data_IF_584467204071
#
_entry.id   IF_584467204071
#
_cell.length_a   1.000
_cell.length_b   1.000
_cell.length_c   1.000
_cell.angle_alpha   90.00
_cell.angle_beta   90.00
_cell.angle_gamma   90.00
#
_symmetry.space_group_name_H-M   'P 1'
#
loop_
_entity.id
_entity.type
_entity.pdbx_description
1 polymer ?
#
# COMPACT_ATOMS: atom_id res chain seq x y z
N UNK A 1 43.43 15.21 16.76
CA UNK A 1 42.78 15.37 15.62
C UNK A 1 41.31 15.67 15.85
N UNK A 2 40.76 16.62 16.64
CA UNK A 2 39.00 16.26 16.62
C UNK A 2 38.34 16.38 14.99
N UNK A 3 37.60 15.53 14.76
CA UNK A 3 36.97 15.31 13.87
C UNK A 3 35.77 16.18 13.68
N UNK A 4 35.82 17.13 12.54
CA UNK A 4 35.04 18.31 12.31
C UNK A 4 33.72 17.50 12.45
N UNK A 5 33.02 18.10 13.08
CA UNK A 5 31.27 18.18 13.19
C UNK A 5 30.94 18.94 11.95
N UNK A 6 30.59 18.61 10.73
CA UNK A 6 29.76 18.83 10.18
C UNK A 6 28.37 19.20 10.16
N UNK A 7 28.01 20.61 10.57
CA UNK A 7 26.76 20.80 10.27
C UNK A 7 26.25 21.25 9.41
N UNK A 8 25.15 19.89 8.94
CA UNK A 8 24.44 20.31 7.83
C UNK A 8 23.01 21.39 7.99
N UNK A 9 23.31 22.29 7.66
CA UNK A 9 22.44 23.52 7.27
C UNK A 9 21.09 22.57 6.44
N UNK A 10 20.16 22.26 7.58
CA UNK A 10 18.56 21.80 6.45
C UNK A 10 18.08 22.81 6.23
N UNK A 11 17.76 23.77 5.02
CA UNK A 11 16.77 24.47 4.84
C UNK A 11 15.80 23.81 4.35
N UNK A 12 14.72 23.23 4.96
CA UNK A 12 13.02 23.17 3.90
C UNK A 12 12.73 24.27 3.78
N UNK A 13 12.92 24.61 2.58
CA UNK A 13 11.54 25.33 1.74
C UNK A 13 10.20 25.02 2.37
N UNK A 14 9.31 25.44 2.91
CA UNK A 14 7.84 25.14 2.70
C UNK A 14 7.24 26.02 1.60
N UNK A 15 7.42 25.41 0.37
CA UNK A 15 6.85 26.12 -0.32
C UNK A 15 5.44 26.03 -0.24
N UNK A 16 4.44 26.92 0.24
CA UNK A 16 3.25 26.69 0.13
C UNK A 16 2.53 25.98 -1.17
N UNK A 17 2.00 25.43 -0.01
CA UNK A 17 1.12 23.99 -0.86
C UNK A 17 -0.02 24.69 -0.87
N UNK A 18 -0.17 25.31 -1.88
CA UNK A 18 -1.20 25.55 -2.80
C UNK A 18 -2.33 23.95 -3.49
N UNK A 19 -2.58 23.52 -2.28
CA UNK A 19 -3.74 22.83 -2.62
C UNK A 19 -4.93 23.29 -2.26
N UNK A 20 -5.81 23.79 -3.31
CA UNK A 20 -7.19 24.31 -3.03
C UNK A 20 -8.72 23.13 -2.13
N UNK A 21 -8.47 23.08 -1.11
CA UNK A 21 -9.65 22.73 -0.85
C UNK A 21 -11.00 23.42 -1.39
N UNK A 22 -11.79 22.87 -1.59
CA UNK A 22 -13.44 22.97 -1.61
C UNK A 22 -13.66 23.85 -0.52
N UNK A 23 -13.94 25.40 -0.02
CA UNK A 23 -14.82 25.79 1.21
C UNK A 23 -14.37 24.99 2.38
N UNK A 24 -13.75 25.53 2.92
CA UNK A 24 -14.57 26.42 3.95
C UNK A 24 -14.44 25.64 5.27
N UNK A 25 -13.43 25.71 5.93
CA UNK A 25 -13.43 25.61 8.30
C UNK A 25 -12.22 26.24 7.96
N UNK A 26 -12.25 27.41 8.87
CA UNK A 26 -10.81 27.96 9.53
C UNK A 26 -10.59 27.74 10.68
N UNK A 27 -9.23 26.86 10.76
CA UNK A 27 -9.15 26.32 12.17
C UNK A 27 -7.12 25.64 11.54
N UNK A 28 -6.53 26.04 10.40
CA UNK A 28 -5.67 24.77 10.72
C UNK A 28 -4.34 25.65 11.56
N UNK A 29 -4.36 25.11 12.81
CA UNK A 29 -2.79 25.55 13.31
C UNK A 29 -1.50 24.96 12.78
N UNK A 30 -0.53 26.23 11.87
CA UNK A 30 0.53 25.60 11.84
C UNK A 30 1.64 26.17 12.46
N UNK A 31 1.44 24.76 14.36
CA UNK A 31 1.99 24.68 15.06
C UNK A 31 3.47 24.05 14.07
N UNK A 32 4.52 24.70 14.48
CA UNK A 32 5.79 24.43 13.97
C UNK A 32 5.92 23.29 15.24
N UNK A 33 5.77 22.00 15.62
CA UNK A 33 5.73 20.88 16.28
C UNK A 33 6.90 19.90 15.99
N UNK A 34 8.28 20.64 16.67
CA UNK A 34 9.10 19.65 17.04
C UNK A 34 9.45 18.51 16.30
N UNK A 35 10.76 18.76 15.54
CA UNK A 35 11.95 17.52 14.96
C UNK A 35 11.32 15.79 15.28
N UNK A 36 10.80 15.22 14.65
CA UNK A 36 10.31 13.78 15.56
C UNK A 36 11.70 13.10 14.71
N UNK A 37 12.26 11.97 15.39
CA UNK A 37 13.00 11.42 14.88
C UNK A 37 12.40 9.87 14.61
N UNK A 38 13.07 9.08 13.47
CA UNK A 38 12.68 7.92 13.60
C UNK A 38 13.61 7.30 14.69
N UNK A 39 13.04 5.72 14.84
CA UNK A 39 13.55 4.87 15.80
C UNK A 39 14.73 4.87 15.85
N UNK A 40 15.67 4.86 13.99
CA UNK A 40 16.81 4.74 13.46
C UNK A 40 17.47 6.45 13.98
N UNK A 41 16.92 7.40 14.15
CA UNK A 41 17.32 8.82 14.98
C UNK A 41 17.03 9.72 13.35
N UNK A 42 16.77 9.49 12.31
CA UNK A 42 16.43 10.40 11.28
C UNK A 42 15.54 11.39 11.30
N UNK A 43 15.16 12.47 10.67
CA UNK A 43 14.20 14.01 11.05
C UNK A 43 13.84 13.71 10.12
N UNK A 44 12.32 13.72 10.39
CA UNK A 44 10.82 13.75 9.94
C UNK A 44 9.88 14.51 9.71
N UNK A 45 9.49 15.35 8.89
CA UNK A 45 8.81 16.23 8.56
C UNK A 45 7.25 15.44 8.41
N UNK A 46 6.26 16.02 9.69
CA UNK A 46 5.11 15.60 9.23
C UNK A 46 3.94 16.60 9.41
N UNK A 47 3.03 16.53 8.36
CA UNK A 47 1.58 17.22 8.24
C UNK A 47 0.85 16.25 8.69
N UNK A 48 0.29 16.47 9.64
CA UNK A 48 -0.48 15.52 10.50
C UNK A 48 -2.14 16.10 10.26
N UNK A 49 -3.12 15.43 9.65
CA UNK A 49 -4.91 16.54 8.94
C UNK A 49 -5.14 15.71 10.51
N UNK A 50 -5.21 16.26 11.48
CA UNK A 50 -6.14 15.78 12.69
C UNK A 50 -6.30 16.13 14.29
N UNK A 51 -7.72 16.07 15.11
CA UNK A 51 -7.22 16.83 16.62
C UNK A 51 -6.48 15.96 16.95
N UNK A 52 -5.96 16.35 18.23
CA UNK A 52 -5.05 15.74 19.07
C UNK A 52 -5.95 14.33 20.20
N UNK A 53 -5.53 13.05 19.81
CA UNK A 53 -6.23 12.28 20.08
C UNK A 53 -6.48 10.80 19.10
N UNK A 54 -6.52 11.14 17.76
CA UNK A 54 -7.17 10.06 17.38
C UNK A 54 -5.86 9.50 16.40
N UNK A 55 -5.85 8.46 15.71
CA UNK A 55 -5.01 8.01 15.07
C UNK A 55 -4.47 8.97 13.79
N UNK A 56 -3.89 9.41 13.62
CA UNK A 56 -3.34 10.50 12.71
C UNK A 56 -2.91 10.07 11.87
N UNK A 57 -3.93 10.15 10.56
CA UNK A 57 -3.05 10.48 9.13
C UNK A 57 -1.95 11.04 9.27
N UNK A 58 -0.75 10.89 8.76
CA UNK A 58 0.64 11.90 9.40
C UNK A 58 0.71 11.91 7.75
N UNK A 59 1.06 12.21 6.70
CA UNK A 59 1.50 12.57 5.57
C UNK A 59 3.24 13.44 5.91
N UNK A 60 4.42 12.49 5.23
CA UNK A 60 5.37 13.56 5.21
C UNK A 60 5.57 13.88 4.20
N UNK A 61 5.53 15.69 4.23
CA UNK A 61 5.91 16.04 3.74
C UNK A 61 7.45 17.21 3.19
N UNK A 62 8.28 16.45 2.75
CA UNK A 62 9.65 17.20 2.50
C UNK A 62 10.04 16.46 0.73
N UNK A 63 9.89 17.63 0.41
CA UNK A 63 10.98 17.58 -0.30
C UNK A 63 12.35 17.82 0.36
N UNK A 64 12.80 17.33 0.80
CA UNK A 64 14.42 17.09 1.49
C UNK A 64 15.35 17.29 0.34
N UNK A 65 15.37 18.39 -0.25
CA UNK A 65 16.72 18.73 -0.91
C UNK A 65 17.71 18.62 0.01
N UNK A 66 18.51 17.88 0.08
CA UNK A 66 19.69 17.68 0.67
C UNK A 66 20.46 18.78 0.18
N UNK A 67 20.52 19.82 0.42
CA UNK A 67 21.40 20.95 -0.61
C UNK A 67 23.26 20.85 0.42
N UNK A 68 23.67 19.59 -0.39
CA UNK A 68 24.92 19.72 0.16
C UNK A 68 26.11 21.19 0.01
N UNK A 69 26.18 21.89 0.63
CA UNK A 69 27.18 23.45 0.36
C UNK A 69 27.84 22.66 -0.49
N UNK A 70 28.51 21.87 -0.86
CA UNK A 70 29.59 21.00 -1.52
C UNK A 70 29.30 20.55 -2.58
N UNK A 71 29.73 21.20 -3.86
CA UNK A 71 29.02 20.81 -5.27
C UNK A 71 29.68 19.25 -5.89
N UNK A 72 30.54 18.91 -5.19
CA UNK A 72 31.04 17.55 -5.69
C UNK A 72 29.80 16.44 -5.24
N UNK A 73 28.96 16.48 -4.52
CA UNK A 73 28.08 15.94 -4.23
C UNK A 73 26.50 16.00 -5.08
N UNK A 74 26.38 14.88 -5.25
CA UNK A 74 25.09 15.45 -6.62
C UNK A 74 23.97 15.33 -5.67
N UNK A 75 23.07 16.11 -5.93
CA UNK A 75 21.54 16.30 -4.89
C UNK A 75 21.12 15.13 -5.26
N UNK A 76 20.74 14.56 -4.43
CA UNK A 76 19.67 13.64 -4.09
C UNK A 76 17.96 13.65 -4.16
N UNK A 77 17.26 13.68 -5.18
CA UNK A 77 16.29 13.77 -5.66
C UNK A 77 15.08 12.64 -5.36
N UNK A 78 14.90 12.83 -4.02
CA UNK A 78 14.06 11.20 -3.87
C UNK A 78 12.80 11.56 -4.82
N UNK A 79 12.14 10.72 -5.58
CA UNK A 79 10.57 11.26 -6.05
C UNK A 79 9.80 10.72 -4.91
N UNK A 80 8.92 11.24 -4.52
CA UNK A 80 7.66 11.63 -3.78
C UNK A 80 6.77 10.59 -3.73
N UNK A 81 7.11 9.67 -2.73
CA UNK A 81 5.89 8.65 -2.15
C UNK A 81 5.68 9.02 -0.76
N UNK A 82 4.28 10.12 -0.60
CA UNK A 82 3.88 10.02 0.45
C UNK A 82 3.14 8.87 1.31
N UNK A 83 4.48 8.75 2.23
CA UNK A 83 4.84 7.18 3.07
C UNK A 83 3.61 7.80 4.18
N UNK A 84 2.83 6.33 4.54
CA UNK A 84 1.02 6.75 5.46
C UNK A 84 2.76 6.42 6.87
N UNK A 85 2.25 7.24 7.88
CA UNK A 85 2.97 7.18 9.65
C UNK A 85 1.72 6.57 10.05
N UNK A 86 0.70 6.24 9.60
CA UNK A 86 -0.64 5.23 10.01
C UNK A 86 -0.21 4.20 10.89
N UNK A 87 -1.24 3.77 11.63
CA UNK A 87 -1.57 2.60 12.19
C UNK A 87 -2.92 2.32 12.19
N UNK A 88 -3.59 1.70 10.95
CA UNK A 88 -4.86 1.66 10.57
C UNK A 88 -5.61 1.21 11.78
N UNK A 89 -5.05 -0.57 11.77
CA UNK A 89 -6.05 -1.26 12.43
C UNK A 89 -5.62 -0.76 14.12
N UNK A 90 -4.67 0.09 14.27
CA UNK A 90 -4.32 0.06 15.94
C UNK A 90 -3.67 -0.96 16.68
N UNK A 91 -3.23 -2.18 15.80
CA UNK A 91 -1.98 -2.84 16.42
C UNK A 91 -0.73 -2.51 17.05
N UNK A 92 -0.85 -1.23 16.96
CA UNK A 92 1.02 -0.60 17.30
C UNK A 92 2.22 -0.79 16.55
N UNK A 93 2.01 -1.37 15.36
CA UNK A 93 2.54 -1.21 14.20
C UNK A 93 2.16 -0.36 13.24
N UNK A 94 3.15 0.21 12.34
CA UNK A 94 2.61 1.30 11.25
C UNK A 94 2.54 0.31 10.11
N UNK A 95 1.70 0.75 9.37
CA UNK A 95 0.68 0.25 8.14
C UNK A 95 2.20 0.10 7.04
N UNK A 96 3.64 1.02 7.26
CA UNK A 96 4.63 0.62 6.21
C UNK A 96 5.35 -0.58 6.57
N UNK A 97 5.40 -1.06 7.63
CA UNK A 97 6.29 -1.77 8.18
C UNK A 97 5.13 -3.14 9.24
N UNK A 98 3.68 -3.00 8.83
CA UNK A 98 3.22 -3.95 9.07
C UNK A 98 2.78 -4.82 7.78
N UNK A 99 2.59 -6.22 8.24
CA UNK A 99 2.42 -7.05 7.31
C UNK A 99 0.90 -7.88 7.27
N UNK A 100 -0.48 -6.86 8.02
CA UNK A 100 -1.35 -6.94 7.66
C UNK A 100 -1.88 -5.52 7.77
N UNK A 101 -1.84 -4.63 7.35
CA UNK A 101 -2.17 -2.99 7.98
C UNK A 101 -3.48 -2.85 7.49
N UNK A 102 -4.58 -3.44 7.67
CA UNK A 102 -6.00 -3.14 8.09
C UNK A 102 -6.45 -4.36 8.73
N UNK A 103 -5.78 -5.29 9.26
CA UNK A 103 -5.86 -6.57 10.16
C UNK A 103 -4.96 -6.71 11.36
N UNK A 104 -5.41 -6.14 12.79
CA UNK A 104 -4.91 -6.56 13.77
C UNK A 104 -3.82 -7.46 14.29
N UNK A 105 -2.24 -7.61 14.44
CA UNK A 105 -1.81 -8.39 14.81
C UNK A 105 -0.13 -8.44 14.80
N UNK A 106 -0.08 -7.57 15.95
CA UNK A 106 0.98 -6.84 16.72
C UNK A 106 2.34 -7.54 16.64
N UNK A 107 2.35 -8.62 16.55
CA UNK A 107 3.27 -9.74 16.84
C UNK A 107 3.92 -9.92 15.91
N UNK A 108 3.25 -9.44 14.47
CA UNK A 108 4.03 -9.78 12.87
C UNK A 108 4.68 -10.66 12.70
N UNK A 109 5.75 -11.76 13.35
CA UNK A 109 6.86 -12.91 13.44
C UNK A 109 5.76 -14.27 13.26
N UNK A 110 4.89 -14.46 14.50
CA UNK A 110 4.04 -15.58 14.70
C UNK A 110 2.58 -15.46 13.96
N UNK A 111 2.69 -14.47 12.87
CA UNK A 111 1.66 -14.91 11.91
C UNK A 111 1.78 -16.00 10.72
N UNK A 112 0.72 -17.20 10.85
CA UNK A 112 0.68 -18.11 9.91
C UNK A 112 1.10 -17.01 8.57
N UNK A 113 1.88 -18.30 7.10
CA UNK A 113 1.80 -17.64 6.16
C UNK A 113 1.80 -19.16 5.20
N UNK A 114 0.54 -19.70 5.15
CA UNK A 114 0.16 -20.85 4.58
C UNK A 114 0.46 -21.33 3.15
N UNK A 115 0.96 -20.07 2.53
CA UNK A 115 1.04 -20.24 1.06
C UNK A 115 2.66 -19.54 0.52
N UNK A 116 2.83 -19.06 1.54
CA UNK A 116 4.55 -18.42 1.59
C UNK A 116 4.49 -17.63 0.57
N UNK A 117 3.53 -16.18 0.24
CA UNK A 117 3.78 -15.52 -0.40
C UNK A 117 4.27 -13.92 0.21
N UNK A 118 4.36 -14.38 1.33
CA UNK A 118 4.80 -12.42 2.22
C UNK A 118 3.49 -12.14 3.16
N UNK A 119 2.32 -12.92 2.64
CA UNK A 119 1.12 -12.41 3.36
C UNK A 119 0.77 -13.08 4.16
N UNK A 120 0.48 -12.65 5.76
CA UNK A 120 -0.38 -13.86 6.43
C UNK A 120 -1.54 -13.55 6.27
N UNK A 121 -1.87 -15.32 6.35
CA UNK A 121 -3.15 -16.03 6.37
C UNK A 121 -4.41 -15.16 7.14
N UNK A 122 -4.28 -14.42 7.96
CA UNK A 122 -5.37 -13.46 8.74
C UNK A 122 -5.56 -12.29 8.03
N UNK A 123 -5.00 -12.10 6.91
CA UNK A 123 -5.09 -10.55 5.70
C UNK A 123 -4.67 -10.95 4.48
N UNK A 124 -4.85 -12.53 4.29
CA UNK A 124 -4.49 -13.02 2.72
C UNK A 124 -6.12 -13.06 2.10
N UNK A 125 -5.92 -12.31 1.29
CA UNK A 125 -7.33 -12.70 -0.06
C UNK A 125 -7.37 -14.25 -0.83
N UNK A 126 -6.13 -14.66 -0.66
CA UNK A 126 -6.03 -16.07 -1.64
C UNK A 126 -5.09 -17.31 -0.58
N UNK A 127 -5.62 -17.50 0.45
CA UNK A 127 -4.73 -18.85 1.19
C UNK A 127 -4.75 -20.03 0.87
N UNK A 128 -4.55 -20.58 -0.21
CA UNK A 128 -4.05 -21.61 -1.42
C UNK A 128 -2.61 -21.33 -1.64
N UNK A 129 -2.50 -19.90 -2.55
CA UNK A 129 -1.80 -19.84 -3.58
C UNK A 129 -1.40 -18.02 -3.96
N UNK A 130 -0.61 -18.21 -4.08
CA UNK A 130 0.89 -17.00 -3.81
C UNK A 130 0.18 -15.94 -4.33
N UNK A 131 0.03 -15.01 -4.11
CA UNK A 131 -0.70 -13.91 -4.29
C UNK A 131 -0.02 -12.70 -4.13
N UNK A 132 1.30 -12.29 -3.71
CA UNK A 132 1.49 -11.01 -2.54
C UNK A 132 1.37 -9.06 -3.39
N UNK A 133 0.78 -9.76 -4.45
CA UNK A 133 -0.24 -8.44 -4.86
C UNK A 133 -1.19 -7.94 -4.23
N UNK A 134 -1.99 -9.28 -3.45
CA UNK A 134 -3.23 -9.28 -2.82
C UNK A 134 -4.72 -8.15 -3.51
N UNK A 135 -4.75 -8.33 -4.95
CA UNK A 135 -5.15 -7.27 -5.71
C UNK A 135 -6.36 -8.03 -5.51
N UNK A 136 -7.96 -7.45 -5.48
CA UNK A 136 -9.07 -7.96 -5.48
C UNK A 136 -10.00 -6.67 -6.18
N UNK A 137 -9.66 -6.68 -7.50
CA UNK A 137 -10.38 -5.40 -8.64
C UNK A 137 -12.23 -5.23 -8.07
N UNK A 138 -12.51 -6.30 -7.69
CA UNK A 138 -14.31 -6.09 -8.06
C UNK A 138 -14.42 -6.07 -6.25
N UNK A 139 -13.57 -6.06 -5.41
CA UNK A 139 -13.15 -5.78 -3.71
C UNK A 139 -14.39 -6.47 -3.07
N UNK A 140 -14.73 -7.76 -3.62
CA UNK A 140 -16.01 -9.22 -3.60
C UNK A 140 -15.24 -9.95 -1.65
N UNK A 141 -13.91 -9.50 -2.03
CA UNK A 141 -12.84 -10.29 -0.60
C UNK A 141 -12.05 -11.38 -1.25
N UNK A 142 -12.44 -11.95 -2.57
CA UNK A 142 -11.40 -13.13 -2.75
C UNK A 142 -10.48 -12.35 -3.72
N UNK A 143 -8.62 -12.46 -3.57
CA UNK A 143 -8.20 -11.69 -4.94
C UNK A 143 -8.11 -12.49 -6.11
N UNK A 144 -8.31 -11.43 -6.98
CA UNK A 144 -8.21 -12.15 -8.38
C UNK A 144 -7.35 -13.47 -8.52
N UNK A 145 -6.50 -14.20 -8.08
CA UNK A 145 -5.82 -15.15 -8.39
C UNK A 145 -6.60 -16.10 -7.94
N UNK A 146 -7.12 -16.20 -7.19
CA UNK A 146 -8.01 -17.14 -6.25
C UNK A 146 -9.62 -16.88 -7.35
N UNK A 147 -10.21 -15.85 -7.23
CA UNK A 147 -11.42 -15.33 -7.88
C UNK A 147 -11.47 -15.65 -9.46
N UNK A 148 -11.83 -16.93 -10.25
CA UNK A 148 -12.01 -16.76 -11.46
C UNK A 148 -13.73 -16.56 -11.81
N UNK A 149 -14.98 -16.39 -11.07
CA UNK A 149 -15.73 -16.05 -11.27
C UNK A 149 -16.00 -14.62 -11.54
N UNK A 150 -16.03 -14.42 -12.77
CA UNK A 150 -15.81 -12.79 -13.22
C UNK A 150 -17.53 -12.35 -13.44
N UNK A 151 -18.32 -13.36 -13.03
CA UNK A 151 -20.01 -12.83 -13.19
C UNK A 151 -20.27 -13.52 -11.53
N UNK A 152 -19.85 -13.33 -10.87
CA UNK A 152 -20.07 -13.74 -9.53
C UNK A 152 -21.30 -14.51 -8.92
N UNK A 153 -21.51 -15.73 -9.39
CA UNK A 153 -22.50 -17.07 -9.70
C UNK A 153 -22.25 -17.70 -8.11
N UNK A 154 -20.57 -18.39 -8.17
CA UNK A 154 -20.25 -19.13 -7.36
C UNK A 154 -19.34 -19.77 -7.42
N UNK A 155 -19.25 -20.36 -9.19
CA UNK A 155 -18.19 -21.19 -9.78
C UNK A 155 -18.05 -20.33 -11.08
N UNK A 156 -16.56 -20.87 -11.28
CA UNK A 156 -15.40 -20.53 -12.78
C UNK A 156 -16.24 -21.53 -13.79
N UNK A 157 -16.45 -21.05 -14.72
CA UNK A 157 -16.96 -22.13 -15.94
C UNK A 157 -17.03 -21.35 -16.96
N UNK A 158 -17.49 -21.71 -18.23
CA UNK A 158 -17.75 -21.11 -19.80
C UNK A 158 -18.05 -19.67 -19.79
N UNK A 159 -19.61 -18.98 -18.44
CA UNK A 159 -20.04 -17.83 -18.69
C UNK A 159 -18.58 -16.88 -18.42
N UNK A 160 -17.39 -17.55 -17.39
CA UNK A 160 -16.51 -16.65 -16.66
C UNK A 160 -15.49 -16.50 -18.04
N UNK A 161 -15.26 -17.70 -18.52
CA UNK A 161 -14.15 -17.61 -19.74
C UNK A 161 -15.01 -16.97 -21.00
N UNK A 162 -16.49 -16.84 -21.41
CA UNK A 162 -16.78 -16.01 -22.15
C UNK A 162 -16.33 -14.06 -21.67
N UNK A 163 -16.40 -14.13 -20.36
CA UNK A 163 -16.33 -12.98 -19.94
C UNK A 163 -14.80 -12.41 -20.33
N UNK A 164 -14.02 -12.90 -19.83
CA UNK A 164 -12.28 -13.44 -19.68
C UNK A 164 -11.90 -12.88 -21.37
N UNK A 165 -12.67 -13.15 -22.36
CA UNK A 165 -12.50 -13.43 -23.49
C UNK A 165 -12.93 -11.99 -24.11
N UNK A 166 -13.68 -11.65 -23.78
CA UNK A 166 -14.19 -10.12 -24.17
C UNK A 166 -13.02 -9.18 -23.63
N UNK A 167 -12.64 -9.21 -22.50
CA UNK A 167 -11.33 -8.29 -22.08
C UNK A 167 -10.18 -9.08 -22.23
N UNK A 168 -10.03 -9.21 -23.09
CA UNK A 168 -8.42 -10.07 -23.41
C UNK A 168 -8.06 -9.04 -24.05
N UNK A 169 -6.52 -8.81 -23.75
CA UNK A 169 -5.69 -7.24 -24.35
C UNK A 169 -5.90 -6.47 -23.82
N UNK A 170 -7.15 -5.96 -22.63
CA UNK A 170 -7.87 -4.76 -22.01
C UNK A 170 -6.50 -4.80 -20.21
N UNK A 171 -5.89 -3.92 -20.25
CA UNK A 171 -5.68 -3.73 -18.89
C UNK A 171 -6.04 -2.78 -17.92
N UNK A 172 -5.43 -2.09 -16.81
CA UNK A 172 -5.84 -1.89 -15.74
C UNK A 172 -6.47 -2.01 -14.55
N UNK A 173 -7.41 -1.66 -13.91
CA UNK A 173 -8.25 -2.53 -12.91
C UNK A 173 -9.35 -3.95 -13.63
N UNK A 174 -9.06 -4.38 -14.10
CA UNK A 174 -9.84 -5.85 -14.62
C UNK A 174 -9.79 -7.04 -13.80
N UNK A 175 -11.09 -7.06 -13.05
CA UNK A 175 -11.09 -8.78 -12.29
C UNK A 175 -10.45 -9.71 -13.49
N UNK A 176 -10.27 -9.35 -14.65
CA UNK A 176 -10.18 -10.89 -15.72
C UNK A 176 -8.45 -10.79 -15.52
N UNK A 177 -7.69 -9.58 -15.03
CA UNK A 177 -6.39 -9.43 -14.81
C UNK A 177 -5.96 -10.64 -13.23
N UNK A 178 -6.54 -11.93 -13.96
CA UNK A 178 -5.93 -13.04 -12.43
C UNK A 178 -4.60 -12.73 -12.05
N UNK A 179 -3.36 -12.91 -12.76
CA UNK A 179 -2.22 -12.77 -12.00
C UNK A 179 -1.84 -11.02 -11.77
N UNK A 180 -2.87 -10.44 -11.88
CA UNK A 180 -2.60 -8.55 -11.48
C UNK A 180 -1.16 -8.25 -12.42
N UNK A 181 -0.50 -8.35 -13.66
CA UNK A 181 0.77 -8.28 -14.16
C UNK A 181 -0.06 -6.81 -14.95
N UNK A 182 -1.07 -6.17 -14.99
CA UNK A 182 -1.37 -5.21 -15.54
C UNK A 182 -2.48 -5.40 -17.12
N UNK A 183 -2.38 -6.60 -17.81
CA UNK A 183 -3.00 -6.67 -18.96
C UNK A 183 -3.83 -8.16 -18.79
N UNK A 184 -4.97 -8.49 -19.45
CA UNK A 184 -5.69 -9.63 -19.47
C UNK A 184 -4.90 -10.10 -20.41
N UNK A 185 -4.13 -11.76 -20.03
CA UNK A 185 -3.24 -12.40 -21.28
C UNK A 185 -3.98 -13.88 -21.23
N UNK A 186 -2.59 -14.12 -22.19
CA UNK A 186 -2.71 -15.93 -21.70
C UNK A 186 -2.12 -16.68 -20.33
N UNK A 187 -1.46 -15.89 -19.71
CA UNK A 187 -1.03 -16.11 -18.20
C UNK A 187 -2.54 -15.69 -17.46
N UNK A 188 -3.04 -15.15 -17.54
CA UNK A 188 -4.65 -15.41 -16.63
C UNK A 188 -5.41 -16.19 -17.26
N UNK A 189 -5.73 -16.56 -18.62
CA UNK A 189 -6.18 -17.60 -19.23
C UNK A 189 -5.83 -18.97 -18.23
N UNK A 190 -4.23 -19.23 -17.92
CA UNK A 190 -3.85 -20.39 -18.00
C UNK A 190 -4.66 -20.21 -16.66
N UNK A 191 -4.58 -19.67 -15.77
CA UNK A 191 -5.07 -18.95 -14.02
C UNK A 191 -6.51 -19.70 -14.34
N UNK A 192 -7.48 -19.12 -15.25
CA UNK A 192 -8.79 -19.20 -15.23
C UNK A 192 -9.31 -20.76 -15.58
N UNK A 193 -7.90 -21.49 -16.43
CA UNK A 193 -8.03 -22.82 -16.88
C UNK A 193 -7.92 -24.02 -15.44
N UNK A 194 -6.95 -23.33 -14.38
CA UNK A 194 -6.94 -23.73 -13.71
C UNK A 194 -7.86 -23.98 -12.40
N UNK A 195 -8.97 -22.76 -12.47
CA UNK A 195 -9.77 -22.70 -11.83
C UNK A 195 -10.99 -23.20 -12.09
N UNK A 196 -11.18 -23.49 -13.44
CA UNK A 196 -12.26 -24.11 -13.91
C UNK A 196 -13.17 -25.24 -13.42
N UNK A 197 -14.36 -24.81 -13.35
CA UNK A 197 -15.29 -25.45 -11.83
C UNK A 197 -15.12 -25.24 -10.60
N UNK A 198 -14.36 -24.83 -10.10
CA UNK A 198 -13.90 -24.31 -8.91
C UNK A 198 -14.95 -23.07 -8.57
N UNK A 199 -15.39 -22.95 -6.86
CA UNK A 199 -15.71 -21.75 -6.42
C UNK A 199 -14.54 -20.74 -6.16
N UNK A 200 -14.63 -19.57 -5.90
CA UNK A 200 -13.39 -18.63 -5.73
C UNK A 200 -12.99 -18.94 -4.34
N UNK A 201 -11.48 -18.64 -4.26
CA UNK A 201 -11.03 -18.76 -2.57
C UNK A 201 -10.43 -20.04 -2.19
N UNK A 202 -10.00 -20.39 -1.28
CA UNK A 202 -10.41 -19.64 -0.23
C UNK A 202 -9.56 -18.08 0.41
N UNK A 203 -10.29 -17.46 1.30
CA UNK A 203 -10.07 -16.18 1.69
C UNK A 203 -10.41 -16.05 3.30
N UNK A 204 -8.92 -15.47 3.62
CA UNK A 204 -9.43 -14.81 4.88
C UNK A 204 -10.45 -13.99 4.79
N UNK A 205 -11.24 -13.28 4.47
CA UNK A 205 -12.44 -12.13 4.42
C UNK A 205 -13.47 -12.95 4.29
N UNK A 206 -13.86 -14.17 3.60
CA UNK A 206 -14.94 -14.85 3.11
C UNK A 206 -14.77 -16.87 4.00
N UNK A 207 -14.44 -16.54 5.52
CA UNK A 207 -14.33 -17.94 5.89
C UNK A 207 -15.59 -19.25 5.74
#
# INVERSE_FOLDING_TARGET
AAGDTQVITVTADIARARHATPQGTPGVSTENETQDLDDDGNIIFNACTGAAGDSKDCWVFADIALLSSDPSVPDVSMPLAARSTGDSDGDGVKDLVDNCPTVANAAQDETPDSDADGVPDICDNCLGEENPSQCDTNNDGFGNHCDADLDNNGLANTFDLAIMREQFGLGGSNDADLNCDGIVNTFDLTIMREKFGLAPGPSSFNP
#
